data_IF_709201627536
#
_entry.id   IF_709201627536
#
_cell.length_a   1.000
_cell.length_b   1.000
_cell.length_c   1.000
_cell.angle_alpha   90.00
_cell.angle_beta   90.00
_cell.angle_gamma   90.00
#
_symmetry.space_group_name_H-M   'P 1'
#
loop_
_entity.id
_entity.type
_entity.pdbx_description
1 polymer ?
#
# COMPACT_ATOMS: atom_id res chain seq x y z
N UNK A 1 5.23 46.58 16.93
CA UNK A 1 4.44 46.39 16.17
C UNK A 1 5.30 45.01 14.57
N UNK A 2 6.04 45.33 14.09
CA UNK A 2 6.64 44.31 13.05
C UNK A 2 7.04 43.44 13.59
N UNK A 3 7.61 42.97 14.35
CA UNK A 3 8.08 41.76 15.04
C UNK A 3 6.81 40.88 15.63
N UNK A 4 5.99 41.42 16.33
CA UNK A 4 4.49 40.28 16.30
C UNK A 4 3.74 40.23 15.02
N UNK A 5 3.94 41.03 14.09
CA UNK A 5 3.42 40.77 13.28
C UNK A 5 4.43 39.35 12.29
N UNK A 6 5.41 39.38 11.75
CA UNK A 6 6.49 38.38 11.75
C UNK A 6 6.28 37.19 12.38
N UNK A 7 6.02 37.08 13.47
CA UNK A 7 5.71 36.36 14.40
C UNK A 7 4.14 35.41 14.26
N UNK A 8 3.30 36.10 13.95
CA UNK A 8 2.01 35.27 13.61
C UNK A 8 2.09 35.18 11.70
N UNK A 9 2.78 35.88 10.89
CA UNK A 9 2.90 35.02 9.38
C UNK A 9 3.81 33.83 9.63
N UNK A 10 4.71 33.97 10.54
CA UNK A 10 5.39 32.34 10.76
C UNK A 10 4.70 31.65 11.37
N UNK A 11 4.07 31.75 12.40
CA UNK A 11 2.81 30.80 13.39
C UNK A 11 1.84 30.34 11.75
N UNK A 12 0.99 31.00 11.18
CA UNK A 12 0.31 30.54 10.22
C UNK A 12 0.93 29.76 8.92
N UNK A 13 2.17 30.26 8.49
CA UNK A 13 2.72 29.45 7.37
C UNK A 13 3.30 27.98 8.12
N UNK A 14 3.84 27.93 9.29
CA UNK A 14 3.97 26.72 10.06
C UNK A 14 2.54 25.75 10.14
N UNK A 15 1.41 26.74 10.76
CA UNK A 15 0.17 26.01 10.45
C UNK A 15 -0.24 25.32 9.15
N UNK A 16 -0.37 26.50 7.85
CA UNK A 16 -0.59 26.05 6.57
C UNK A 16 0.36 24.65 6.15
N UNK A 17 1.55 24.40 6.46
CA UNK A 17 2.45 23.37 5.89
C UNK A 17 1.84 22.39 6.70
N UNK A 18 1.69 22.33 8.39
CA UNK A 18 0.94 21.35 8.61
C UNK A 18 -0.08 20.53 8.25
N UNK A 19 -1.29 21.44 7.89
CA UNK A 19 -2.41 20.91 7.11
C UNK A 19 -2.24 20.48 5.78
N UNK A 20 -1.23 21.17 4.82
CA UNK A 20 -0.78 20.56 3.84
C UNK A 20 0.25 19.19 4.13
N UNK A 21 0.75 18.88 4.87
CA UNK A 21 1.12 17.42 5.30
C UNK A 21 0.38 16.86 5.44
N UNK A 22 -0.99 16.59 6.47
CA UNK A 22 -1.70 15.88 6.73
C UNK A 22 -2.31 15.35 5.51
N UNK A 23 -2.71 16.68 4.29
CA UNK A 23 -3.73 16.00 3.00
C UNK A 23 -2.74 14.98 2.43
N UNK A 24 -1.27 15.37 2.44
CA UNK A 24 -0.18 14.56 1.66
C UNK A 24 -0.17 13.37 1.85
N UNK A 25 -0.52 13.17 3.71
CA UNK A 25 -0.15 11.55 3.85
C UNK A 25 -1.56 11.06 4.25
N UNK A 26 -2.69 11.73 4.10
CA UNK A 26 -3.65 11.30 3.97
C UNK A 26 -3.81 10.96 2.15
N UNK A 27 -3.55 11.00 1.45
CA UNK A 27 -3.32 11.25 -0.25
C UNK A 27 -2.69 9.66 -0.27
N UNK A 28 -0.98 9.65 0.36
CA UNK A 28 -0.07 8.81 0.22
C UNK A 28 -0.77 7.40 0.68
N UNK A 29 -1.60 7.87 2.31
CA UNK A 29 -1.77 6.51 2.77
C UNK A 29 -2.77 5.53 2.03
N UNK A 30 -4.02 6.64 1.43
CA UNK A 30 -4.31 6.06 0.39
C UNK A 30 -4.31 5.45 -0.80
N UNK A 31 -3.42 6.09 -1.26
CA UNK A 31 -2.45 5.22 -2.67
C UNK A 31 -1.44 4.31 -2.30
N UNK A 32 -1.16 4.11 -1.02
CA UNK A 32 -0.52 2.53 -0.08
C UNK A 32 -1.22 1.74 -0.50
N UNK A 33 -2.45 2.09 0.34
CA UNK A 33 -3.89 1.00 0.42
C UNK A 33 -4.17 0.96 -0.56
N UNK A 34 -4.42 1.28 -1.75
CA UNK A 34 -4.72 0.69 -2.90
C UNK A 34 -3.89 -0.27 -3.69
N UNK A 35 -2.54 0.27 -3.41
CA UNK A 35 -1.30 -0.38 -4.20
C UNK A 35 -1.29 -1.81 -3.77
N UNK A 36 -1.44 -2.24 -2.34
CA UNK A 36 -1.05 -3.15 -1.71
C UNK A 36 -2.35 -3.95 -2.12
N UNK A 37 -3.77 -3.75 -1.95
CA UNK A 37 -4.31 -4.28 -2.22
C UNK A 37 -4.83 -4.61 -4.01
N UNK A 38 -4.19 -4.07 -4.52
CA UNK A 38 -3.53 -4.29 -6.07
C UNK A 38 -2.70 -5.23 -6.14
N UNK A 39 -1.62 -5.40 -5.75
CA UNK A 39 -0.38 -6.61 -5.54
C UNK A 39 -0.90 -7.41 -5.51
N UNK A 40 -1.52 -8.39 -5.24
CA UNK A 40 -2.09 -9.68 -5.32
C UNK A 40 -2.55 -10.03 -6.64
N UNK A 41 -3.23 -9.02 -7.33
CA UNK A 41 -3.88 -9.17 -8.12
C UNK A 41 -3.33 -8.97 -9.60
N UNK A 42 -2.12 -8.08 -9.54
CA UNK A 42 -1.01 -7.66 -10.43
C UNK A 42 -0.31 -9.16 -10.35
N UNK A 43 0.03 -9.42 -9.07
CA UNK A 43 1.37 -10.73 -9.31
C UNK A 43 0.17 -12.29 -10.03
N UNK A 44 -0.94 -12.00 -9.59
CA UNK A 44 -1.60 -13.42 -10.46
C UNK A 44 -1.80 -12.97 -11.78
N UNK A 45 -2.04 -11.73 -12.30
CA UNK A 45 -2.25 -11.26 -13.82
C UNK A 45 -0.73 -11.35 -14.13
N UNK A 46 0.35 -11.17 -13.58
CA UNK A 46 1.59 -11.34 -14.43
C UNK A 46 2.18 -12.75 -14.52
N UNK A 47 1.99 -13.38 -13.85
CA UNK A 47 2.30 -14.97 -13.52
C UNK A 47 1.46 -15.44 -14.90
N UNK A 48 0.08 -14.95 -15.07
CA UNK A 48 -0.70 -15.12 -15.77
C UNK A 48 -0.55 -15.03 -17.65
N UNK A 49 -0.16 -13.73 -17.38
CA UNK A 49 0.49 -12.93 -18.78
C UNK A 49 1.89 -13.16 -19.07
N UNK A 50 2.53 -13.46 -18.51
CA UNK A 50 4.27 -14.21 -18.75
C UNK A 50 3.42 -15.74 -20.01
N UNK A 51 4.23 -15.38 -20.95
CA UNK A 51 3.81 -16.40 -21.88
C UNK A 51 4.49 -17.31 -21.79
N UNK A 52 5.06 -18.18 -20.35
CA UNK A 52 5.94 -19.35 -19.15
C UNK A 52 4.81 -20.42 -20.14
N UNK A 53 5.31 -20.77 -21.04
CA UNK A 53 5.01 -22.06 -21.88
C UNK A 53 5.78 -23.20 -21.20
N UNK A 54 5.87 -23.44 -19.97
CA UNK A 54 6.37 -24.16 -18.83
C UNK A 54 5.68 -23.41 -17.49
N UNK A 55 4.66 -23.86 -17.04
CA UNK A 55 4.04 -24.20 -15.82
C UNK A 55 4.73 -25.64 -15.22
N UNK A 56 5.41 -25.53 -14.16
CA UNK A 56 6.60 -26.93 -13.22
C UNK A 56 5.14 -27.50 -12.54
N UNK A 57 3.80 -27.21 -12.97
CA UNK A 57 2.57 -27.82 -12.76
C UNK A 57 1.55 -27.93 -13.62
N UNK A 58 1.89 -28.12 -14.84
CA UNK A 58 0.89 -27.56 -15.99
C UNK A 58 -0.47 -28.69 -16.53
N UNK A 59 0.61 -30.02 -15.91
CA UNK A 59 -0.06 -31.34 -15.68
C UNK A 59 -1.42 -31.34 -14.83
N UNK A 60 -1.35 -30.52 -13.58
CA UNK A 60 -2.52 -30.77 -12.54
C UNK A 60 -3.19 -29.55 -12.43
N UNK A 61 -4.51 -30.16 -12.54
CA UNK A 61 -5.73 -28.66 -12.29
C UNK A 61 -5.18 -27.65 -11.22
N UNK A 62 -4.68 -28.28 -10.53
CA UNK A 62 -4.76 -27.62 -9.01
C UNK A 62 -3.63 -26.45 -8.91
N UNK A 63 -2.51 -26.70 -10.09
CA UNK A 63 -1.24 -26.06 -9.66
C UNK A 63 -1.52 -24.08 -9.19
N UNK A 64 -2.59 -24.04 -10.13
CA UNK A 64 -2.61 -22.45 -9.88
C UNK A 64 -3.15 -22.32 -8.53
N UNK A 65 -3.73 -22.92 -7.49
CA UNK A 65 -4.10 -23.06 -6.09
C UNK A 65 -2.98 -23.13 -5.07
N UNK A 66 -1.84 -24.39 -5.71
CA UNK A 66 -0.64 -23.99 -4.41
C UNK A 66 0.38 -22.84 -5.01
N UNK A 67 0.26 -21.82 -5.43
CA UNK A 67 1.15 -20.86 -6.02
C UNK A 67 -0.18 -19.75 -5.26
N UNK A 68 -1.21 -19.99 -5.34
CA UNK A 68 -2.33 -18.48 -5.63
C UNK A 68 -2.14 -18.58 -3.29
N UNK A 69 -2.53 -19.99 -3.26
CA UNK A 69 -2.81 -20.21 -1.77
C UNK A 69 -2.10 -19.68 -1.19
N UNK A 70 -0.24 -20.22 -1.45
CA UNK A 70 0.61 -19.54 -0.05
C UNK A 70 0.44 -17.88 -0.23
N UNK A 71 0.87 -17.44 -1.43
CA UNK A 71 0.74 -15.78 -1.71
C UNK A 71 -0.21 -15.33 -0.91
N UNK A 72 -1.69 -15.81 -0.89
CA UNK A 72 -2.36 -15.03 -0.71
C UNK A 72 -2.67 -14.87 1.34
N UNK A 73 -2.19 -16.01 1.72
CA UNK A 73 -2.28 -16.24 2.88
C UNK A 73 -1.44 -16.28 3.65
N UNK A 74 -0.08 -15.18 2.83
CA UNK A 74 1.27 -14.57 3.57
C UNK A 74 1.29 -12.86 2.94
N UNK A 75 0.05 -12.31 2.16
CA UNK A 75 -0.14 -11.15 1.97
C UNK A 75 -1.69 -10.55 3.12
N UNK A 76 -2.54 -11.63 3.09
CA UNK A 76 -3.54 -11.46 4.36
C UNK A 76 -2.37 -12.02 5.52
N UNK A 77 -1.56 -12.56 5.98
CA UNK A 77 -0.86 -12.25 7.49
C UNK A 77 -0.27 -10.48 7.34
N UNK A 78 0.70 -10.51 6.45
CA UNK A 78 1.19 -9.16 6.58
C UNK A 78 0.48 -7.73 6.82
N UNK A 79 -1.05 -7.88 5.83
CA UNK A 79 -2.37 -7.13 6.27
C UNK A 79 -2.98 -6.73 7.15
N UNK A 80 -3.08 -7.86 7.95
CA UNK A 80 -3.55 -8.54 9.12
C UNK A 80 -2.68 -7.44 10.71
N UNK A 81 -1.14 -8.77 10.26
CA UNK A 81 -0.25 -7.97 11.11
C UNK A 81 -0.04 -6.13 11.21
N UNK A 82 -0.04 -5.68 9.81
CA UNK A 82 0.24 -4.29 9.77
C UNK A 82 -0.73 -3.46 10.37
N UNK A 83 -2.14 -4.27 10.24
CA UNK A 83 -3.32 -3.34 10.83
C UNK A 83 -3.32 -3.46 12.31
N UNK A 84 -3.08 -4.57 12.95
CA UNK A 84 -3.23 -5.15 14.15
C UNK A 84 -1.88 -3.93 14.90
N UNK A 85 -1.01 -3.92 14.28
CA UNK A 85 0.24 -3.44 15.11
C UNK A 85 -0.07 -1.70 14.94
N UNK A 86 -1.07 -1.13 14.12
CA UNK A 86 -1.42 0.12 14.52
C UNK A 86 -2.31 0.70 15.23
N UNK A 87 -2.78 -0.86 15.94
CA UNK A 87 -4.00 -0.49 17.30
C UNK A 87 -3.04 -0.35 18.62
N UNK A 88 -1.89 -0.64 18.24
CA UNK A 88 -0.68 -0.68 19.64
C UNK A 88 -0.12 0.16 19.86
#
# INVERSE_FOLDING_TARGET
DTTALVERVKQLQEELAALVNEQTNRTLFLLTVVTVLALPINLVAGLFGMNVGGIPLAQHRYGFFFVLGPLLVLTALLAYWGLVKRRY
#
